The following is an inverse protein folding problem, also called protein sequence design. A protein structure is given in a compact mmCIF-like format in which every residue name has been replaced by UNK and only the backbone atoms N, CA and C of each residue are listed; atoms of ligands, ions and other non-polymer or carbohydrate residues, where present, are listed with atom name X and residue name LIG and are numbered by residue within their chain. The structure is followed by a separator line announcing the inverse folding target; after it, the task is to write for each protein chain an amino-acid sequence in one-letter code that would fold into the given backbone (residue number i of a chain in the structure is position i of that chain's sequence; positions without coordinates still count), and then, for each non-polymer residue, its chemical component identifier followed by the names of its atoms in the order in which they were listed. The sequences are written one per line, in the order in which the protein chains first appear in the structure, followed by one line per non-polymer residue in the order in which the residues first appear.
data_IF_193445118106
#
_entry.id   IF_193445118106
#
_cell.length_a   1.000
_cell.length_b   1.000
_cell.length_c   1.000
_cell.angle_alpha   90.00
_cell.angle_beta   90.00
_cell.angle_gamma   90.00
#
_symmetry.space_group_name_H-M   'P 1'
#
loop_
_entity.id
_entity.type
_entity.pdbx_description
1 polymer ?
#
# COMPACT_ATOMS: atom_id res chain seq x y z
N UNK A 1 -5.94 3.75 2.11
CA UNK A 1 -6.22 5.13 1.88
C UNK A 1 -5.62 6.22 1.47
N UNK A 2 -6.87 6.84 0.77
CA UNK A 2 -5.91 7.42 -0.06
C UNK A 2 -6.79 6.87 -1.79
N UNK A 3 -7.27 8.23 -2.76
CA UNK A 3 -8.06 7.21 -4.01
C UNK A 3 -7.44 8.38 -4.65
N UNK A 4 -5.89 8.68 -4.72
CA UNK A 4 -5.30 9.15 -5.88
C UNK A 4 -4.61 8.12 -6.94
N UNK A 5 -3.67 9.01 -8.15
CA UNK A 5 -3.45 7.99 -8.87
C UNK A 5 -2.45 6.82 -8.20
N UNK A 6 -1.90 7.19 -7.28
CA UNK A 6 -0.87 6.13 -6.31
C UNK A 6 -1.71 4.68 -5.69
N UNK A 7 -2.59 5.36 -5.12
CA UNK A 7 -3.77 4.42 -4.94
C UNK A 7 -4.34 3.96 -5.64
N UNK A 8 -5.29 3.91 -6.45
CA UNK A 8 -5.46 3.25 -7.90
C UNK A 8 -4.50 2.63 -8.53
N UNK A 9 -3.78 2.88 -8.83
CA UNK A 9 -2.34 2.28 -9.46
C UNK A 9 -2.35 1.01 -8.86
N UNK A 10 -1.84 1.33 -7.45
CA UNK A 10 -1.50 -0.25 -6.43
C UNK A 10 -2.47 -0.63 -6.37
N UNK A 11 -3.68 -0.65 -6.11
CA UNK A 11 -4.84 -1.15 -6.36
C UNK A 11 -5.14 -2.22 -7.14
N UNK A 12 -4.94 -2.03 -8.31
CA UNK A 12 -5.23 -2.66 -9.88
C UNK A 12 -4.80 -3.58 -9.64
N UNK A 13 -3.16 -3.31 -9.31
CA UNK A 13 -1.92 -4.75 -9.19
C UNK A 13 -1.85 -5.66 -8.64
N UNK A 14 -2.75 -5.18 -6.79
CA UNK A 14 -3.19 -6.47 -6.19
C UNK A 14 -4.55 -6.88 -6.39
N UNK A 15 -5.35 -6.38 -7.38
CA UNK A 15 -6.56 -7.39 -7.55
C UNK A 15 -5.83 -8.19 -9.16
N UNK A 16 -4.74 -7.45 -9.81
CA UNK A 16 -3.95 -8.56 -11.05
C UNK A 16 -3.22 -9.35 -10.57
N UNK A 17 -2.76 -9.13 -9.36
CA UNK A 17 -2.35 -10.91 -8.27
C UNK A 17 -3.52 -11.78 -7.94
N UNK A 18 -4.56 -11.20 -7.69
CA UNK A 18 -5.83 -12.25 -6.87
C UNK A 18 -6.45 -11.56 -5.97
N UNK A 19 -5.61 -10.42 -5.40
CA UNK A 19 -6.86 -10.04 -4.66
C UNK A 19 -8.26 -9.44 -5.17
N UNK A 20 -9.22 -10.32 -4.43
CA UNK A 20 -10.57 -10.27 -4.72
C UNK A 20 -11.41 -8.55 -3.86
N UNK A 21 -12.05 -7.76 -5.16
CA UNK A 21 -12.51 -6.49 -5.24
C UNK A 21 -13.41 -6.47 -4.08
N UNK A 22 -14.46 -7.35 -3.74
CA UNK A 22 -15.32 -7.50 -2.33
C UNK A 22 -14.42 -7.63 -0.78
N UNK A 23 -13.16 -7.53 -1.20
CA UNK A 23 -12.04 -7.12 0.35
C UNK A 23 -11.25 -6.03 -0.19
N UNK A 24 -11.90 -4.89 -0.46
CA UNK A 24 -11.56 -3.54 -0.53
C UNK A 24 -12.19 -2.83 -0.12
N UNK A 25 -11.63 -1.87 0.54
CA UNK A 25 -12.63 -0.59 1.29
C UNK A 25 -11.50 0.40 0.72
N UNK A 26 -11.72 1.10 -0.33
CA UNK A 26 -10.84 2.27 -0.55
C UNK A 26 -11.38 3.75 -0.03
N UNK A 27 -10.85 4.91 0.57
CA UNK A 27 -11.61 5.64 1.36
C UNK A 27 -10.95 7.09 0.51
N UNK A 28 -11.06 7.82 0.61
CA UNK A 28 -10.66 9.18 0.00
C UNK A 28 -11.04 9.85 1.17
N UNK A 29 -11.00 11.21 1.23
CA UNK A 29 -10.96 12.49 2.12
C UNK A 29 -12.55 12.67 2.05
N UNK A 30 -13.22 12.24 1.57
CA UNK A 30 -14.70 12.08 2.67
C UNK A 30 -15.45 10.67 3.15
N UNK A 31 -14.05 9.83 3.18
CA UNK A 31 -14.55 8.22 3.57
C UNK A 31 -14.66 7.48 2.88
N UNK A 32 -15.13 6.18 2.85
CA UNK A 32 -15.55 5.08 2.07
C UNK A 32 -15.79 5.46 0.96
N UNK A 33 -15.31 4.36 -0.51
CA UNK A 33 -16.12 4.56 -1.56
C UNK A 33 -16.88 3.57 -1.47
N UNK A 34 -18.28 3.55 -0.93
CA UNK A 34 -19.38 2.56 -0.47
C UNK A 34 -20.23 3.16 -2.20
N UNK A 35 -21.32 2.31 -2.01
CA UNK A 35 -22.56 2.63 -3.08
C UNK A 35 -23.52 3.77 -2.63
N UNK A 36 -23.42 4.50 -1.58
CA UNK A 36 -24.07 5.77 -1.16
C UNK A 36 -23.57 6.99 -1.87
N UNK A 37 -21.73 6.73 -2.26
CA UNK A 37 -21.19 8.05 -2.86
C UNK A 37 -22.01 8.30 -4.68
N UNK A 38 -21.71 9.75 -4.60
CA UNK A 38 -22.25 10.20 -5.67
C UNK A 38 -20.83 10.85 -6.14
N UNK A 39 -20.87 11.46 -7.83
CA UNK A 39 -19.68 12.43 -8.26
C UNK A 39 -18.67 11.79 -7.72
N UNK A 40 -18.26 10.54 -7.72
CA UNK A 40 -16.97 9.90 -8.28
C UNK A 40 -16.43 9.99 -9.30
N UNK A 41 -15.25 10.24 -9.32
CA UNK A 41 -14.42 9.97 -11.23
C UNK A 41 -14.33 8.43 -11.26
N UNK A 42 -14.46 8.39 -12.76
CA UNK A 42 -14.48 7.07 -13.03
C UNK A 42 -13.43 6.13 -12.54
N UNK A 43 -12.63 6.60 -12.60
CA UNK A 43 -11.22 5.46 -11.76
C UNK A 43 -11.82 5.07 -10.39
N UNK A 44 -12.32 5.65 -9.63
CA UNK A 44 -12.55 5.42 -8.55
C UNK A 44 -14.22 4.89 -8.58
N UNK A 45 -15.02 4.68 -9.61
CA UNK A 45 -16.04 3.75 -9.37
C UNK A 45 -15.93 2.58 -9.54
N UNK A 46 -14.80 2.09 -10.08
CA UNK A 46 -14.38 0.84 -10.58
C UNK A 46 -13.83 0.13 -8.87
N UNK A 47 -14.07 1.00 -7.47
CA UNK A 47 -13.87 0.55 -6.33
C UNK A 47 -15.35 0.75 -5.53
N UNK A 48 -16.04 1.26 -6.06
CA UNK A 48 -17.41 1.17 -5.07
C UNK A 48 -17.65 0.00 -4.71
N UNK A 49 -17.48 0.19 -3.06
CA UNK A 49 -17.84 -1.28 -2.07
C UNK A 49 -19.21 -1.34 -1.73
N UNK A 50 -19.87 -2.43 -1.68
CA UNK A 50 -21.17 -3.19 -1.13
C UNK A 50 -21.48 -3.15 0.16
N UNK A 51 -21.06 -2.04 0.34
CA UNK A 51 -21.47 -1.62 2.05
C UNK A 51 -21.81 -0.52 2.82
N UNK A 52 -22.12 -0.41 4.12
CA UNK A 52 -22.15 0.78 4.74
C UNK A 52 -21.60 1.56 5.64
N UNK A 53 -20.35 0.84 5.56
CA UNK A 53 -19.18 1.59 6.28
C UNK A 53 -19.17 2.42 5.69
N UNK A 54 -18.85 4.16 6.46
CA UNK A 54 -18.55 4.98 5.75
C UNK A 54 -16.90 5.65 5.89
N UNK A 55 -17.04 5.60 7.35
CA UNK A 55 -15.44 6.34 7.61
C UNK A 55 -14.32 5.31 7.36
N UNK A 56 -13.15 6.06 7.44
CA UNK A 56 -11.54 5.38 7.81
C UNK A 56 -11.55 4.38 8.89
N UNK A 57 -12.21 4.80 10.07
CA UNK A 57 -12.33 3.86 11.17
C UNK A 57 -13.50 2.56 11.29
N UNK A 58 -14.47 2.39 10.47
CA UNK A 58 -14.79 1.85 10.71
C UNK A 58 -14.53 0.92 9.22
N UNK A 59 -13.78 0.94 8.30
CA UNK A 59 -13.23 0.08 7.60
C UNK A 59 -11.66 0.07 8.36
N UNK A 60 -11.50 -0.07 9.12
CA UNK A 60 -10.20 -0.17 10.00
C UNK A 60 -10.34 -1.96 10.53
N UNK A 61 -12.04 -1.46 10.96
CA UNK A 61 -12.08 -2.39 12.08
C UNK A 61 -12.47 -3.97 10.92
N UNK A 62 -11.57 -5.46 12.26
CA UNK A 62 -11.11 -6.32 11.86
C UNK A 62 -10.24 -6.30 10.02
N UNK A 63 -9.94 -5.12 10.04
CA UNK A 63 -9.04 -4.94 9.22
C UNK A 63 -7.58 -5.97 9.09
N UNK A 64 -7.10 -6.37 7.86
CA UNK A 64 -5.90 -7.71 7.85
C UNK A 64 -4.05 -6.69 7.50
N UNK A 65 -4.95 -5.35 6.19
CA UNK A 65 -3.78 -4.43 5.48
C UNK A 65 -4.60 -3.30 5.78
N UNK A 66 -3.91 -2.13 6.15
CA UNK A 66 -3.78 -1.20 6.02
C UNK A 66 -2.79 -0.48 4.58
N UNK A 67 -3.29 -0.03 3.95
CA UNK A 67 -2.39 0.80 2.71
C UNK A 67 -2.56 2.66 2.69
N UNK A 68 -1.69 3.32 3.95
CA UNK A 68 -1.45 4.43 3.73
C UNK A 68 -1.08 5.11 2.78
N UNK A 69 -1.64 5.94 1.15
CA UNK A 69 -1.34 6.71 0.23
C UNK A 69 -2.04 8.04 -0.02
N UNK A 70 -2.19 8.88 1.36
CA UNK A 70 -2.76 9.73 1.64
C UNK A 70 -1.81 10.83 2.28
N UNK A 71 -2.42 11.13 3.50
CA UNK A 71 -1.50 12.73 4.58
C UNK A 71 -1.56 11.61 5.52
N UNK A 72 -0.62 12.62 6.65
CA UNK A 72 0.11 11.83 7.74
C UNK A 72 -0.76 12.19 8.75
N UNK A 73 -0.70 11.58 9.63
CA UNK A 73 -1.68 11.47 10.98
C UNK A 73 -3.26 11.29 10.93
N UNK A 74 -3.90 9.94 10.26
CA UNK A 74 -4.94 9.96 10.02
C UNK A 74 -5.53 8.81 10.83
N UNK A 75 -4.18 8.32 10.84
CA UNK A 75 -4.46 6.87 11.46
C UNK A 75 -4.33 6.96 13.25
N UNK A 76 -4.72 6.67 14.04
CA UNK A 76 -4.93 6.64 15.46
C UNK A 76 -4.55 5.20 16.01
N UNK A 77 -4.06 5.09 17.10
CA UNK A 77 -3.88 4.44 18.29
C UNK A 77 -5.05 3.39 18.12
N UNK A 78 -6.48 3.97 18.37
CA UNK A 78 -7.76 3.21 18.47
C UNK A 78 -7.94 2.54 17.04
N UNK A 79 -7.51 3.05 15.76
CA UNK A 79 -7.76 2.55 14.96
C UNK A 79 -6.49 1.57 14.82
N UNK A 80 -5.55 1.67 14.88
CA UNK A 80 -4.99 0.12 14.84
C UNK A 80 -5.26 -1.04 16.00
N UNK A 81 -5.77 -0.61 17.09
CA UNK A 81 -6.25 -1.82 17.87
C UNK A 81 -7.29 -2.35 17.34
N UNK A 82 -8.19 -1.75 16.80
CA UNK A 82 -9.44 -2.40 15.55
C UNK A 82 -9.61 -2.99 14.33
N UNK A 83 -7.51 -3.10 14.01
CA UNK A 83 -7.39 -3.91 12.88
C UNK A 83 -7.29 -5.91 13.27
N UNK A 84 -7.42 -6.66 12.49
CA UNK A 84 -7.31 -8.04 12.82
C UNK A 84 -6.10 -8.32 13.59
N UNK A 85 -6.02 -9.47 14.31
CA UNK A 85 -4.31 -9.98 14.58
C UNK A 85 -3.32 -9.78 13.18
N UNK A 86 -2.22 -9.72 14.19
CA UNK A 86 -0.88 -9.77 12.87
C UNK A 86 -0.96 -8.36 11.78
N UNK A 87 -1.51 -7.27 12.04
CA UNK A 87 -1.90 -6.32 10.96
C UNK A 87 -0.73 -5.94 10.22
N UNK A 88 -1.00 -5.60 8.93
CA UNK A 88 -0.14 -5.23 8.04
C UNK A 88 0.01 -4.10 8.28
N UNK A 89 0.73 -2.74 8.23
CA UNK A 89 0.46 -1.37 8.03
C UNK A 89 1.50 -0.69 7.22
N UNK A 90 1.22 -0.16 5.95
CA UNK A 90 1.74 0.31 5.23
C UNK A 90 1.79 1.57 5.01
N UNK A 91 2.45 2.85 6.18
CA UNK A 91 2.20 4.25 6.21
C UNK A 91 2.96 5.03 5.09
N UNK A 92 2.56 5.38 4.00
CA UNK A 92 3.26 5.62 2.71
C UNK A 92 3.76 7.32 2.73
N UNK A 93 2.57 7.97 3.16
CA UNK A 93 2.44 9.43 3.24
C UNK A 93 3.80 9.87 3.77
N UNK A 94 3.98 11.44 2.57
CA UNK A 94 5.58 12.00 2.80
C UNK A 94 5.27 13.41 3.72
N UNK A 95 5.90 14.07 4.44
CA UNK A 95 6.87 13.44 5.17
C UNK A 95 6.44 12.62 6.26
N UNK A 96 5.45 12.58 6.85
CA UNK A 96 4.69 12.03 7.96
C UNK A 96 4.17 11.21 7.73
N UNK A 97 4.77 9.57 7.74
CA UNK A 97 3.25 8.45 7.75
C UNK A 97 1.98 8.65 8.47
N UNK A 98 0.89 7.92 7.97
CA UNK A 98 -0.37 7.90 8.26
C UNK A 98 -0.45 8.04 9.67
N UNK A 99 0.16 7.11 11.00
CA UNK A 99 0.69 6.51 11.67
C UNK A 99 2.12 6.57 12.19
N UNK A 100 2.50 7.51 13.11
CA UNK A 100 3.99 7.46 13.76
C UNK A 100 3.85 6.19 13.62
N UNK A 101 5.51 5.77 13.63
CA UNK A 101 5.93 4.40 13.97
C UNK A 101 6.31 4.05 15.02
N UNK A 102 6.81 4.64 15.28
CA UNK A 102 7.02 4.48 17.32
C UNK A 102 5.72 4.82 17.97
N UNK A 103 4.71 5.22 17.72
CA UNK A 103 3.44 5.41 18.42
C UNK A 103 2.89 3.81 17.94
N UNK A 104 2.99 3.76 16.58
CA UNK A 104 2.65 2.40 16.09
C UNK A 104 2.84 0.52 17.11
N UNK A 105 4.10 1.17 16.88
CA UNK A 105 4.84 -0.34 17.55
C UNK A 105 4.34 -0.24 19.39
N UNK A 106 4.38 0.76 19.88
CA UNK A 106 4.19 1.01 21.45
C UNK A 106 2.51 0.61 21.71
N UNK A 107 1.78 1.27 20.22
CA UNK A 107 0.54 0.85 20.57
C UNK A 107 0.33 -0.73 20.45
N UNK A 108 0.34 -1.48 19.55
CA UNK A 108 0.55 -2.82 18.99
C UNK A 108 1.18 -3.44 18.35
N UNK A 109 2.32 -4.32 19.45
CA UNK A 109 3.68 -5.26 19.08
C UNK A 109 3.64 -6.46 18.17
N UNK A 110 2.20 -6.51 17.78
CA UNK A 110 2.36 -7.33 16.42
C UNK A 110 1.95 -7.16 15.53
N UNK A 111 2.32 -5.74 14.90
CA UNK A 111 1.92 -5.19 13.81
C UNK A 111 3.38 -5.44 13.33
N UNK A 112 2.75 -5.63 12.06
CA UNK A 112 3.95 -5.26 10.86
C UNK A 112 4.13 -4.49 10.31
N UNK A 113 4.96 -3.43 10.66
CA UNK A 113 4.64 -1.80 9.89
C UNK A 113 5.54 -1.81 8.56
N UNK A 114 5.77 -0.90 7.57
CA UNK A 114 6.25 -0.45 6.83
C UNK A 114 6.19 1.15 6.39
N UNK A 115 7.20 2.01 6.16
CA UNK A 115 6.83 3.25 5.91
C UNK A 115 7.85 3.52 4.52
N UNK A 116 8.03 5.10 4.37
CA UNK A 116 8.45 5.54 2.97
C UNK A 116 9.64 5.82 3.35
N UNK A 117 10.27 5.61 4.88
CA UNK A 117 11.46 6.25 5.67
C UNK A 117 12.35 5.88 5.73
N UNK A 118 13.60 6.11 5.35
CA UNK A 118 14.60 5.41 5.68
C UNK A 118 15.17 5.55 7.30
N UNK A 119 14.90 6.06 7.89
CA UNK A 119 15.19 5.67 9.37
C UNK A 119 14.65 4.60 10.14
N UNK A 120 13.40 4.00 9.68
CA UNK A 120 12.58 3.35 10.13
C UNK A 120 12.82 2.02 9.58
N UNK A 121 12.44 0.41 10.16
CA UNK A 121 12.42 -0.65 9.89
C UNK A 121 11.85 -1.01 8.54
N UNK A 122 11.94 -1.72 7.60
CA UNK A 122 10.71 -2.44 6.30
C UNK A 122 10.40 -0.93 5.31
N UNK A 123 11.69 -0.24 5.03
CA UNK A 123 10.98 0.56 4.09
C UNK A 123 10.89 0.45 3.10
N UNK A 124 9.83 1.32 2.35
CA UNK A 124 9.36 1.13 0.90
C UNK A 124 9.63 1.96 0.35
N UNK A 125 10.62 1.77 -0.89
CA UNK A 125 11.18 3.26 -1.63
C UNK A 125 10.64 3.03 -3.09
N UNK A 126 10.32 4.01 -3.81
CA UNK A 126 10.12 4.04 -5.58
C UNK A 126 11.71 3.50 -5.87
N UNK A 127 12.63 3.84 -5.82
CA UNK A 127 14.09 3.02 -6.01
C UNK A 127 14.36 1.93 -6.47
N UNK A 128 13.24 1.21 -5.45
CA UNK A 128 13.63 -0.34 -5.71
C UNK A 128 12.92 -1.04 -7.08
N UNK A 129 11.83 -0.27 -7.90
CA UNK A 129 11.27 -0.49 -8.99
C UNK A 129 11.19 0.16 -10.12
N UNK A 130 11.40 1.91 -10.23
CA UNK A 130 11.33 2.94 -10.90
C UNK A 130 12.72 2.73 -11.94
N UNK A 131 13.68 2.72 -11.37
CA UNK A 131 14.55 2.50 -12.83
C UNK A 131 15.09 1.64 -13.60
N UNK A 132 14.39 0.44 -12.87
CA UNK A 132 15.20 -1.04 -13.21
C UNK A 132 13.84 -0.69 -14.22
N UNK A 133 12.72 -1.13 -13.72
CA UNK A 133 11.38 -1.39 -15.04
C UNK A 133 11.43 -0.16 -16.45
N UNK A 134 12.04 0.89 -16.55
CA UNK A 134 12.42 2.10 -17.39
C UNK A 134 13.73 1.39 -18.25
N UNK A 135 14.50 0.93 -17.27
CA UNK A 135 15.88 0.07 -17.83
C UNK A 135 15.58 -0.84 -18.56
N UNK A 136 14.42 -2.23 -18.19
CA UNK A 136 13.99 -2.80 -18.82
C UNK A 136 13.40 -3.07 -20.29
N UNK A 137 12.27 -1.49 -20.01
CA UNK A 137 11.74 -1.21 -20.45
C UNK A 137 12.03 -0.73 -22.53
N UNK A 138 13.43 0.16 -21.70
CA UNK A 138 14.34 0.64 -23.14
C UNK A 138 15.23 -0.46 -23.59
N UNK A 139 15.94 -1.74 -22.88
CA UNK A 139 16.47 -2.60 -23.41
C UNK A 139 15.75 -3.86 -24.42
N UNK A 140 14.39 -3.74 -24.29
CA UNK A 140 13.43 -4.55 -24.95
C UNK A 140 13.09 -3.56 -26.25
N UNK A 141 13.09 -2.33 -26.19
CA UNK A 141 12.84 -1.14 -27.22
C UNK A 141 11.14 -1.04 -26.86
N UNK A 142 10.68 -1.04 -25.88
CA UNK A 142 9.23 -1.20 -25.70
C UNK A 142 8.85 0.05 -26.04
N UNK A 143 7.55 0.49 -26.64
CA UNK A 143 7.00 1.73 -26.57
C UNK A 143 5.87 1.59 -25.78
N UNK A 144 5.75 1.43 -24.70
CA UNK A 144 5.15 1.53 -23.63
C UNK A 144 5.56 0.63 -22.23
N UNK A 145 5.28 1.08 -20.85
CA UNK A 145 5.16 -0.12 -19.95
C UNK A 145 3.84 -0.49 -19.54
N UNK A 146 3.56 -1.72 -20.23
CA UNK A 146 2.04 -2.27 -19.58
C UNK A 146 1.94 -3.08 -18.47
N UNK A 147 0.54 -3.61 -18.23
CA UNK A 147 0.22 -4.32 -16.99
C UNK A 147 1.17 -5.33 -16.90
N UNK A 148 1.45 -6.50 -17.91
CA UNK A 148 2.32 -7.87 -17.66
C UNK A 148 3.92 -7.20 -17.60
N UNK A 149 4.33 -6.15 -17.73
CA UNK A 149 5.56 -5.65 -17.06
C UNK A 149 5.85 -5.49 -15.73
N UNK A 150 4.42 -4.51 -15.46
CA UNK A 150 4.39 -4.05 -13.92
C UNK A 150 4.31 -5.24 -13.39
N UNK A 151 3.43 -6.14 -13.27
CA UNK A 151 3.64 -8.05 -12.47
C UNK A 151 4.67 -8.25 -12.43
N UNK A 152 5.32 -8.54 -13.75
CA UNK A 152 6.74 -9.21 -13.94
C UNK A 152 8.04 -8.82 -12.86
N UNK A 153 8.27 -7.08 -12.44
CA UNK A 153 8.74 -6.49 -12.11
C UNK A 153 8.21 -6.57 -10.34
N UNK A 154 7.01 -6.61 -10.07
CA UNK A 154 6.58 -7.06 -8.50
C UNK A 154 6.86 -8.36 -8.41
N UNK A 155 6.75 -9.11 -9.48
CA UNK A 155 7.03 -10.81 -8.93
C UNK A 155 8.68 -11.10 -8.41
N UNK A 156 8.96 -10.05 -9.59
CA UNK A 156 11.10 -9.79 -9.67
C UNK A 156 11.10 -9.56 -8.11
N UNK A 157 10.64 -8.36 -7.66
CA UNK A 157 10.89 -7.79 -6.38
C UNK A 157 10.64 -8.61 -5.03
N UNK A 158 9.54 -9.64 -5.24
CA UNK A 158 8.87 -9.91 -4.16
C UNK A 158 9.88 -11.61 -4.22
N UNK A 159 10.08 -12.28 -5.55
CA UNK A 159 10.89 -13.27 -5.46
C UNK A 159 12.74 -12.95 -4.53
N UNK A 160 13.51 -11.48 -5.11
CA UNK A 160 14.48 -11.53 -4.38
C UNK A 160 14.48 -11.34 -2.74
N UNK A 161 13.25 -10.59 -2.67
CA UNK A 161 13.48 -10.68 -0.63
C UNK A 161 13.48 -11.76 -0.33
N UNK A 162 13.19 -13.06 -1.04
CA UNK A 162 13.13 -14.77 -0.55
C UNK A 162 14.47 -15.10 -0.85
N UNK A 163 15.45 -14.31 -1.70
CA UNK A 163 17.11 -14.64 -2.10
C UNK A 163 17.67 -14.55 -0.71
N UNK A 164 18.64 -15.42 -0.37
CA UNK A 164 20.09 -15.45 0.68
C UNK A 164 20.52 -13.50 -0.01
N UNK A 165 20.78 -13.08 1.16
CA UNK A 165 21.91 -11.57 0.92
C UNK A 165 22.72 -12.09 0.62
N UNK A 166 23.64 -11.69 -0.31
CA UNK A 166 24.99 -11.70 -0.92
C UNK A 166 26.03 -11.41 0.57
N UNK A 167 26.93 -11.91 0.55
CA UNK A 167 28.37 -11.68 1.37
C UNK A 167 28.42 -10.11 1.61
N UNK A 168 28.36 -9.79 0.59
CA UNK A 168 28.89 -8.36 0.15
C UNK A 168 28.37 -7.03 0.32
N UNK A 169 26.67 -7.62 0.71
CA UNK A 169 25.95 -6.58 1.44
C UNK A 169 25.66 -6.80 2.82
N UNK A 170 25.75 -7.74 3.40
CA UNK A 170 25.98 -8.51 4.64
C UNK A 170 27.42 -7.61 5.28
N UNK A 171 28.27 -7.15 4.82
CA UNK A 171 29.86 -6.54 5.15
C UNK A 171 29.50 -4.93 5.54
N UNK A 172 28.33 -4.60 4.52
CA UNK A 172 27.98 -3.32 4.21
C UNK A 172 26.78 -2.55 4.99
N UNK A 173 26.21 -3.52 6.25
CA UNK A 173 25.14 -2.97 7.07
C UNK A 173 25.35 -3.82 7.84
#
# INVERSE_FOLDING_TARGET
NGAGAAAIACTKLYVELGLKKENILMCDSKGVINHKRENLTPEKIDFIAQTDIETLEGALKGADVFIGLSKGNVMSPEMLLSMADNPIVFGLANPDPEIEYHLAMETRKDTIMATGRSDYPNQVNNVLGFPYIFRGALDVRSTQINEAMKLAAVKALAGLAKTTVPDIVNLAY
#
